data_IF_119606876234
#
_entry.id   IF_119606876234
#
_cell.length_a   1.000
_cell.length_b   1.000
_cell.length_c   1.000
_cell.angle_alpha   90.00
_cell.angle_beta   90.00
_cell.angle_gamma   90.00
#
_symmetry.space_group_name_H-M   'P 1'
#
loop_
_entity.id
_entity.type
_entity.pdbx_description
1 polymer ?
#
# COMPACT_ATOMS: atom_id res chain seq x y z
N UNK A 1 4.61 7.28 -14.45
CA UNK A 1 5.65 6.97 -12.85
C UNK A 1 5.04 5.96 -13.02
N UNK A 2 5.64 4.45 -12.23
CA UNK A 2 5.22 3.60 -11.68
C UNK A 2 5.88 3.20 -10.63
N UNK A 3 5.19 2.93 -9.36
CA UNK A 3 5.34 2.64 -7.89
C UNK A 3 4.59 1.27 -8.02
N UNK A 4 6.10 0.57 -7.68
CA UNK A 4 5.68 -0.80 -6.92
C UNK A 4 5.76 -1.12 -5.46
N UNK A 5 5.02 -0.93 -4.68
CA UNK A 5 4.87 -1.11 -2.86
C UNK A 5 5.02 -2.52 -2.46
N UNK A 6 6.03 -2.65 -1.72
CA UNK A 6 5.84 -4.01 -0.76
C UNK A 6 5.68 -3.87 0.38
N UNK A 7 4.69 -4.65 0.69
CA UNK A 7 4.22 -4.57 2.11
C UNK A 7 4.14 -6.26 2.87
N UNK A 8 3.95 -6.35 3.69
CA UNK A 8 3.62 -7.55 4.61
C UNK A 8 2.00 -7.64 5.06
N UNK A 9 1.97 -6.53 5.17
CA UNK A 9 0.36 -6.02 5.49
C UNK A 9 -0.57 -5.43 4.82
N UNK A 10 -1.73 -5.75 3.83
CA UNK A 10 -2.41 -5.24 2.99
C UNK A 10 -3.82 -5.19 3.27
N UNK A 11 -4.96 -4.88 3.23
CA UNK A 11 -6.14 -5.00 3.39
C UNK A 11 -6.70 -6.20 2.70
N UNK A 12 -7.95 -7.24 3.04
CA UNK A 12 -7.86 -7.07 4.42
C UNK A 12 -7.67 -7.65 5.61
N UNK A 13 -5.65 -8.04 5.44
CA UNK A 13 -5.07 -8.46 6.20
C UNK A 13 -3.77 -7.25 7.42
N UNK A 14 -4.66 -6.56 7.56
CA UNK A 14 -4.01 -5.60 8.38
C UNK A 14 -4.40 -5.53 10.19
N UNK A 15 -2.78 -5.69 10.49
CA UNK A 15 -3.70 -6.10 11.81
C UNK A 15 -2.16 -5.18 12.76
N UNK A 16 -1.01 -4.62 12.42
CA UNK A 16 -0.69 -3.46 12.86
C UNK A 16 -0.41 -2.26 12.29
N UNK A 17 0.55 -1.00 13.14
CA UNK A 17 0.29 0.24 12.04
C UNK A 17 0.76 0.48 11.01
N UNK A 18 2.08 -0.32 10.78
CA UNK A 18 2.66 -0.29 9.15
C UNK A 18 1.83 -0.50 8.06
N UNK A 19 0.89 -1.69 8.27
CA UNK A 19 0.03 -2.37 6.91
C UNK A 19 -1.53 -0.44 6.57
N UNK A 20 -1.66 -0.38 8.41
CA UNK A 20 -2.22 0.72 8.31
C UNK A 20 -1.66 2.18 7.13
N UNK A 21 -0.78 2.31 7.54
CA UNK A 21 0.32 3.48 6.77
C UNK A 21 0.48 3.16 5.48
N UNK A 22 0.77 1.73 5.07
CA UNK A 22 0.92 1.58 3.55
C UNK A 22 -0.77 1.30 3.29
N UNK A 23 -1.50 1.23 3.36
CA UNK A 23 -2.97 1.51 2.91
C UNK A 23 -3.44 3.03 2.82
N UNK A 24 -3.40 3.63 3.98
CA UNK A 24 -3.74 4.99 3.67
C UNK A 24 -2.53 5.43 2.56
N UNK A 25 -1.40 5.42 2.75
CA UNK A 25 -0.12 6.07 1.23
C UNK A 25 -0.62 5.61 -0.07
N UNK A 26 -1.06 4.24 0.36
CA UNK A 26 -1.12 4.18 -1.43
C UNK A 26 -2.82 4.31 -1.84
N UNK A 27 -3.65 4.76 -0.63
CA UNK A 27 -4.83 5.03 -1.75
C UNK A 27 -4.54 6.79 -2.04
N UNK A 28 -3.69 7.84 -1.53
CA UNK A 28 -3.81 8.82 -2.06
C UNK A 28 -2.53 9.21 -2.99
N UNK A 29 -1.65 7.86 -3.18
CA UNK A 29 -0.50 7.66 -4.56
C UNK A 29 -0.97 7.91 -5.61
N UNK A 30 -2.38 6.63 -5.14
CA UNK A 30 -3.14 6.65 -6.51
C UNK A 30 -3.70 7.32 -7.62
N UNK A 31 -3.80 8.63 -6.87
CA UNK A 31 -4.25 9.93 -7.19
C UNK A 31 -3.05 10.69 -7.97
N UNK A 32 -2.04 10.51 -8.04
CA UNK A 32 -0.65 11.24 -8.66
C UNK A 32 0.02 9.96 -9.26
N UNK A 33 -0.16 8.98 -9.08
CA UNK A 33 0.85 7.67 -9.88
C UNK A 33 0.13 6.63 -9.63
N UNK A 34 0.84 5.38 -10.91
CA UNK A 34 0.28 4.06 -11.17
C UNK A 34 0.92 3.49 -9.79
N UNK A 35 0.71 2.63 -9.09
CA UNK A 35 0.85 1.70 -7.51
C UNK A 35 0.39 0.59 -7.87
N UNK A 36 1.35 -0.38 -7.76
CA UNK A 36 1.05 -1.62 -7.17
C UNK A 36 1.38 -2.00 -6.44
N UNK A 37 0.56 -2.96 -5.64
CA UNK A 37 0.88 -3.52 -4.18
C UNK A 37 1.22 -4.66 -4.12
N UNK A 38 2.05 -4.94 -3.80
CA UNK A 38 3.14 -6.70 -3.67
C UNK A 38 2.85 -7.28 -2.07
N UNK A 39 1.79 -7.99 -1.99
CA UNK A 39 1.57 -8.36 -0.14
C UNK A 39 2.20 -10.17 -0.26
N UNK A 40 2.38 -10.43 0.71
CA UNK A 40 2.41 -12.10 0.98
C UNK A 40 1.91 -12.47 2.17
#
# INVERSE_FOLDING_TARGET
MRVAMMTREYPPEVYGGAGVHVTELVAQLRHLCEVDVHCM
#
